data_IF_195366075958
#
_entry.id   IF_195366075958
#
_cell.length_a   1.000
_cell.length_b   1.000
_cell.length_c   1.000
_cell.angle_alpha   90.00
_cell.angle_beta   90.00
_cell.angle_gamma   90.00
#
_symmetry.space_group_name_H-M   'P 1'
#
loop_
_entity.id
_entity.type
_entity.pdbx_description
1 polymer ?
#
# COMPACT_ATOMS: atom_id res chain seq x y z
N UNK A 1 -4.39 4.66 2.28
CA UNK A 1 -6.29 4.31 1.61
C UNK A 1 -6.70 6.14 2.27
N UNK A 2 -5.75 7.15 3.25
CA UNK A 2 -6.46 7.89 2.97
C UNK A 2 -6.18 8.69 1.63
N UNK A 3 -5.43 8.72 1.17
CA UNK A 3 -5.25 9.27 -0.39
C UNK A 3 -6.38 9.14 -1.05
N UNK A 4 -6.31 7.57 -1.27
CA UNK A 4 -7.64 7.36 -2.29
C UNK A 4 -8.69 7.76 -1.85
N UNK A 5 -9.41 8.16 -0.44
CA UNK A 5 -10.46 8.48 0.10
C UNK A 5 -10.97 9.60 -0.38
N UNK A 6 -9.50 10.77 0.03
CA UNK A 6 -9.75 11.88 -0.27
C UNK A 6 -9.63 12.45 -1.82
N UNK A 7 -9.23 11.73 -2.72
CA UNK A 7 -9.23 12.24 -3.95
C UNK A 7 -9.34 11.46 -5.54
N UNK A 8 -10.76 10.37 -4.96
CA UNK A 8 -10.92 8.99 -5.79
C UNK A 8 -12.33 9.71 -7.31
N UNK A 9 -12.77 10.98 -6.33
CA UNK A 9 -13.75 11.95 -6.88
C UNK A 9 -12.98 12.62 -8.11
N UNK A 10 -11.49 13.38 -8.13
CA UNK A 10 -10.81 14.29 -8.80
C UNK A 10 -9.76 13.08 -9.48
N UNK A 11 -9.06 12.27 -9.01
CA UNK A 11 -8.15 11.49 -9.87
C UNK A 11 -8.51 10.21 -10.02
N UNK A 12 -8.27 9.37 -10.61
CA UNK A 12 -8.33 7.86 -10.90
C UNK A 12 -7.04 7.03 -10.33
N UNK A 13 -6.95 5.96 -9.47
CA UNK A 13 -6.39 4.93 -8.76
C UNK A 13 -6.22 3.92 -9.80
N UNK A 14 -4.90 3.33 -9.75
CA UNK A 14 -4.75 2.06 -9.80
C UNK A 14 -3.36 1.68 -9.16
N UNK A 15 -3.71 0.77 -8.57
CA UNK A 15 -2.59 -0.59 -8.30
C UNK A 15 -2.47 -1.73 -9.13
N UNK A 16 -1.03 -1.61 -9.36
CA UNK A 16 -0.50 -2.56 -10.07
C UNK A 16 0.27 -3.73 -9.23
N UNK A 17 0.03 -4.98 -8.93
CA UNK A 17 0.63 -6.32 -8.39
C UNK A 17 1.62 -6.42 -9.51
N UNK A 18 2.83 -6.38 -9.11
CA UNK A 18 3.66 -6.87 -10.08
C UNK A 18 4.60 -8.27 -9.84
N UNK A 19 5.07 -7.99 -8.66
CA UNK A 19 5.74 -9.85 -8.35
C UNK A 19 6.20 -9.50 -6.58
N UNK A 20 6.58 -10.74 -6.23
CA UNK A 20 6.27 -11.21 -4.96
C UNK A 20 8.17 -10.52 -4.34
N UNK A 21 8.40 -9.73 -3.34
CA UNK A 21 9.46 -8.85 -3.01
C UNK A 21 9.77 -9.55 -1.69
N UNK A 22 9.08 -11.04 -1.44
CA UNK A 22 9.78 -11.85 -0.50
C UNK A 22 8.77 -12.06 -0.05
N UNK A 23 9.32 -13.55 -1.40
CA UNK A 23 8.54 -14.64 -0.98
C UNK A 23 8.73 -15.92 -0.43
N UNK A 24 8.46 -16.76 -0.36
CA UNK A 24 8.93 -18.33 0.97
C UNK A 24 9.93 -18.77 0.38
N UNK A 25 10.51 -18.68 -1.21
CA UNK A 25 11.47 -19.67 -2.02
C UNK A 25 12.43 -18.78 -2.32
N UNK A 26 12.63 -17.61 -1.69
CA UNK A 26 13.73 -16.61 -1.72
C UNK A 26 13.72 -15.87 -0.34
N UNK A 27 14.12 -14.61 -0.36
CA UNK A 27 14.71 -13.89 1.08
C UNK A 27 13.21 -13.27 1.47
N UNK A 28 12.85 -14.37 2.64
CA UNK A 28 11.43 -13.88 3.62
C UNK A 28 11.90 -13.01 4.81
N UNK A 29 10.85 -11.98 4.81
CA UNK A 29 10.75 -11.76 5.79
C UNK A 29 10.27 -12.44 6.91
N UNK A 30 10.57 -11.90 8.45
CA UNK A 30 10.14 -11.86 9.50
C UNK A 30 8.61 -11.58 9.88
N UNK A 31 8.22 -10.14 9.16
CA UNK A 31 7.16 -9.61 9.54
C UNK A 31 6.00 -10.48 8.82
N UNK A 32 6.51 -10.73 7.55
CA UNK A 32 5.33 -11.51 6.66
C UNK A 32 5.03 -12.62 7.32
N UNK A 33 5.99 -13.59 8.00
CA UNK A 33 5.91 -14.86 8.97
C UNK A 33 4.70 -14.29 9.94
N UNK A 34 4.88 -13.55 10.82
CA UNK A 34 4.06 -12.50 11.70
C UNK A 34 2.37 -12.08 11.35
N UNK A 35 2.65 -12.02 10.06
CA UNK A 35 1.37 -11.62 9.69
C UNK A 35 0.61 -12.31 8.34
N UNK A 36 1.20 -13.52 8.61
CA UNK A 36 0.87 -15.19 7.98
C UNK A 36 0.61 -14.48 6.48
N UNK A 37 1.18 -13.18 6.19
CA UNK A 37 1.77 -13.25 4.40
C UNK A 37 2.65 -13.37 3.78
N UNK A 38 2.65 -15.25 3.43
CA UNK A 38 3.67 -16.29 3.19
C UNK A 38 2.96 -16.77 1.89
N UNK A 39 3.40 -16.14 0.74
CA UNK A 39 3.72 -16.60 -0.53
C UNK A 39 4.92 -16.93 -1.13
N UNK A 40 4.63 -17.99 -2.28
CA UNK A 40 6.33 -18.01 -3.30
C UNK A 40 5.72 -17.37 -4.09
N UNK A 41 6.85 -17.47 -4.66
CA UNK A 41 7.23 -16.43 -6.66
C UNK A 41 6.01 -17.12 -7.06
N UNK A 42 5.31 -16.43 -7.68
CA UNK A 42 4.17 -16.89 -8.46
C UNK A 42 4.94 -17.42 -10.05
N UNK A 43 4.32 -18.80 -10.40
CA UNK A 43 5.09 -19.95 -11.19
C UNK A 43 4.31 -19.16 -12.63
N UNK A 44 3.49 -19.06 -12.75
CA UNK A 44 2.27 -18.68 -14.10
C UNK A 44 1.18 -17.71 -13.60
N UNK A 45 0.49 -16.85 -14.56
CA UNK A 45 -0.45 -15.87 -14.29
C UNK A 45 -1.35 -16.27 -12.90
N UNK A 46 -2.07 -17.78 -12.91
CA UNK A 46 -2.95 -17.65 -12.37
C UNK A 46 -2.73 -18.10 -10.74
N UNK A 47 -1.35 -18.06 -10.27
CA UNK A 47 -0.93 -17.81 -9.62
C UNK A 47 -1.01 -16.68 -8.75
N UNK A 48 -0.28 -15.72 -9.80
CA UNK A 48 0.06 -14.69 -9.48
C UNK A 48 -1.79 -13.80 -9.25
N UNK A 49 -2.83 -13.95 -10.15
CA UNK A 49 -3.74 -13.57 -9.50
C UNK A 49 -4.34 -14.06 -8.37
N UNK A 50 -4.15 -15.14 -7.69
CA UNK A 50 -4.57 -15.93 -6.27
C UNK A 50 -3.85 -14.75 -5.92
N UNK A 51 -2.81 -14.66 -5.30
CA UNK A 51 -2.29 -13.99 -4.31
C UNK A 51 -2.55 -12.35 -4.47
N UNK A 52 -3.21 -11.52 -6.00
CA UNK A 52 -3.61 -10.54 -5.96
C UNK A 52 -5.08 -10.73 -5.16
N UNK A 53 -5.57 -11.22 -5.30
CA UNK A 53 -7.13 -11.94 -4.82
C UNK A 53 -7.17 -12.07 -3.73
N UNK A 54 -6.50 -12.59 -3.53
CA UNK A 54 -6.26 -12.71 -1.33
C UNK A 54 -5.71 -11.96 -1.13
N UNK A 55 -5.24 -10.70 -1.56
CA UNK A 55 -4.51 -9.56 -0.82
C UNK A 55 -5.72 -8.48 -0.88
N UNK A 56 -6.67 -8.76 -1.98
CA UNK A 56 -7.36 -8.04 -2.45
C UNK A 56 -8.74 -7.88 -1.29
N UNK A 57 -9.05 -9.29 -1.27
CA UNK A 57 -10.02 -9.52 -0.16
C UNK A 57 -9.58 -9.54 1.29
N UNK A 58 -8.43 -9.49 1.89
CA UNK A 58 -7.84 -9.77 3.06
C UNK A 58 -7.99 -8.32 3.74
N UNK A 59 -7.95 -7.45 3.03
CA UNK A 59 -7.38 -6.17 3.75
C UNK A 59 -8.80 -5.44 2.95
N UNK A 60 -9.94 -5.84 2.28
CA UNK A 60 -10.31 -5.09 1.71
C UNK A 60 -10.24 -3.97 0.68
N UNK A 61 -9.24 -4.14 0.09
CA UNK A 61 -8.86 -2.84 -0.69
C UNK A 61 -9.61 -2.46 -1.55
N UNK A 62 -9.51 -1.14 -1.74
CA UNK A 62 -10.75 -0.51 -2.33
C UNK A 62 -10.27 0.63 -3.78
N UNK A 63 -9.26 -0.03 -3.93
CA UNK A 63 -8.60 0.93 -4.96
C UNK A 63 -8.52 -0.16 -5.89
N UNK A 64 -8.82 0.52 -7.24
CA UNK A 64 -8.96 -0.65 -8.82
C UNK A 64 -7.26 -1.41 -8.80
N UNK A 65 -7.54 -2.73 -9.46
CA UNK A 65 -6.21 -3.42 -8.90
C UNK A 65 -6.17 -4.13 -9.68
N UNK A 66 -4.70 -3.85 -10.97
CA UNK A 66 -3.98 -5.15 -11.85
C UNK A 66 -3.54 -5.47 -11.36
N UNK A 67 -2.91 -6.54 -12.15
CA UNK A 67 -1.96 -7.99 -12.39
C UNK A 67 -1.40 -7.55 -13.30
N UNK A 68 0.25 -7.46 -13.43
CA UNK A 68 1.43 -7.51 -14.17
C UNK A 68 1.08 -8.59 -14.96
N UNK A 69 2.16 -8.96 -16.58
CA UNK A 69 2.19 -10.03 -16.91
C UNK A 69 3.51 -10.99 -16.46
N UNK A 70 3.47 -12.34 -16.76
CA UNK A 70 4.37 -13.32 -16.17
C UNK A 70 5.64 -12.97 -16.96
N UNK A 71 5.37 -11.99 -18.06
CA UNK A 71 6.92 -11.11 -18.72
C UNK A 71 7.40 -9.94 -17.82
N UNK A 72 6.75 -9.43 -17.12
CA UNK A 72 6.45 -8.34 -15.82
C UNK A 72 7.10 -6.96 -16.92
N UNK A 73 5.92 -6.87 -17.71
CA UNK A 73 6.28 -5.63 -18.97
C UNK A 73 5.72 -4.66 -18.18
N UNK A 74 4.81 -4.23 -17.08
CA UNK A 74 4.50 -3.37 -16.30
C UNK A 74 5.82 -2.65 -15.08
N UNK A 75 6.35 -4.08 -14.28
CA UNK A 75 7.50 -3.81 -13.82
C UNK A 75 8.66 -3.19 -14.30
N UNK A 76 8.94 -3.47 -15.78
CA UNK A 76 10.03 -3.18 -16.54
C UNK A 76 10.30 -1.73 -16.47
N UNK A 77 8.67 -1.45 -17.32
CA UNK A 77 8.24 -0.18 -17.86
C UNK A 77 8.20 0.97 -16.79
N UNK A 78 7.96 0.85 -15.41
CA UNK A 78 7.92 1.73 -14.52
C UNK A 78 8.88 1.39 -13.52
N UNK A 79 10.11 0.46 -13.68
CA UNK A 79 10.72 0.52 -12.72
C UNK A 79 10.20 0.40 -11.43
N UNK A 80 9.11 -0.97 -11.30
CA UNK A 80 8.56 -0.57 -10.02
C UNK A 80 8.53 -1.40 -8.89
N UNK A 81 9.62 -2.37 -9.03
CA UNK A 81 10.15 -3.77 -7.84
C UNK A 81 10.80 -2.68 -7.11
N UNK A 82 10.83 -2.97 -5.19
CA UNK A 82 9.28 -3.71 -4.74
C UNK A 82 8.67 -2.68 -4.84
N UNK A 83 8.61 -1.83 -4.76
CA UNK A 83 7.31 -0.39 -4.52
C UNK A 83 7.76 0.84 -5.40
N UNK A 84 6.81 1.49 -6.36
CA UNK A 84 6.87 2.35 -6.32
C UNK A 84 5.53 3.90 -6.87
N UNK A 85 5.60 4.38 -6.85
CA UNK A 85 4.61 5.44 -6.81
C UNK A 85 4.83 6.57 -8.45
N UNK A 86 4.06 6.58 -9.18
CA UNK A 86 3.66 7.41 -10.21
C UNK A 86 2.43 8.35 -9.98
N UNK A 87 2.78 9.75 -10.96
CA UNK A 87 1.40 10.37 -11.34
C UNK A 87 1.32 10.60 -12.83
N UNK A 88 0.74 10.16 -13.61
CA UNK A 88 0.22 10.36 -14.52
C UNK A 88 -0.76 11.72 -15.28
N UNK A 89 -0.44 12.54 -15.66
CA UNK A 89 -1.52 14.02 -16.03
C UNK A 89 -2.34 13.63 -17.19
N UNK A 90 -3.54 14.54 -17.16
CA UNK A 90 -4.26 14.45 -18.13
C UNK A 90 -3.70 14.30 -19.71
N UNK A 91 -2.50 14.74 -19.96
CA UNK A 91 -2.08 14.58 -21.26
C UNK A 91 -1.06 12.71 -21.35
N UNK A 92 -1.28 12.17 -20.38
CA UNK A 92 -0.60 10.94 -20.49
C UNK A 92 0.52 11.13 -20.40
N UNK A 93 1.36 12.19 -19.77
CA UNK A 93 2.65 12.17 -19.43
C UNK A 93 3.47 11.99 -17.84
N UNK A 94 4.17 11.38 -17.24
CA UNK A 94 4.45 11.15 -16.24
C UNK A 94 4.70 12.42 -15.47
N UNK A 95 4.12 13.05 -14.63
CA UNK A 95 3.92 14.30 -13.37
C UNK A 95 4.89 14.23 -12.16
N UNK A 96 4.78 13.12 -11.90
CA UNK A 96 5.77 12.67 -10.60
C UNK A 96 6.10 11.01 -10.81
N UNK A 97 7.21 10.64 -10.66
CA UNK A 97 8.02 9.61 -10.11
C UNK A 97 8.67 9.61 -8.59
N UNK A 98 7.92 8.83 -7.89
CA UNK A 98 8.57 8.55 -6.97
C UNK A 98 10.05 7.68 -6.77
N UNK A 99 10.83 7.45 -5.56
CA UNK A 99 12.12 6.82 -5.83
C UNK A 99 11.19 5.25 -5.23
N UNK A 100 12.67 4.04 -5.21
CA UNK A 100 12.69 2.77 -5.01
C UNK A 100 12.26 2.72 -3.86
N UNK A 101 10.87 1.86 -3.14
CA UNK A 101 10.62 1.40 -1.72
C UNK A 101 11.65 0.67 -1.36
N UNK A 102 12.01 0.30 -0.05
CA UNK A 102 11.15 1.12 0.88
C UNK A 102 11.69 2.49 1.71
N UNK A 103 12.63 2.38 1.16
CA UNK A 103 13.39 3.66 1.91
C UNK A 103 12.96 4.96 1.12
N UNK A 104 12.96 4.97 -0.44
CA UNK A 104 12.00 6.56 -1.55
C UNK A 104 11.03 6.21 -1.51
N UNK A 105 10.15 5.80 -0.66
CA UNK A 105 8.49 5.72 -0.77
C UNK A 105 7.81 6.38 -0.32
N UNK A 106 7.15 7.89 -0.95
CA UNK A 106 6.92 8.66 -0.29
C UNK A 106 5.18 9.25 -0.48
N UNK A 107 4.58 8.45 -0.27
CA UNK A 107 3.13 9.12 -0.02
C UNK A 107 2.57 10.13 0.04
N UNK A 108 3.74 11.09 0.86
CA UNK A 108 3.90 12.41 0.90
C UNK A 108 3.61 13.22 0.09
N UNK A 109 4.25 12.66 -0.92
CA UNK A 109 4.87 13.48 -1.82
C UNK A 109 3.59 13.56 -3.13
N UNK A 110 2.74 12.84 -3.11
CA UNK A 110 1.96 12.50 -4.26
C UNK A 110 0.78 13.01 -3.75
N UNK A 111 0.39 12.93 -1.89
CA UNK A 111 -0.71 13.99 -1.42
C UNK A 111 -0.56 15.19 -1.99
N UNK A 112 0.90 16.26 -1.63
CA UNK A 112 0.79 17.49 -1.41
C UNK A 112 0.55 17.90 -3.18
N UNK A 113 1.11 16.79 -3.80
CA UNK A 113 0.67 17.01 -5.48
C UNK A 113 -0.93 16.86 -6.10
N UNK A 114 -1.28 16.19 -5.21
CA UNK A 114 -2.89 16.43 -5.15
C UNK A 114 -4.06 17.45 -4.97
N UNK A 115 -3.16 17.86 -3.56
CA UNK A 115 -3.75 18.55 -2.97
C UNK A 115 -2.98 20.13 -3.66
N UNK A 116 -1.98 20.18 -4.20
CA UNK A 116 -1.77 21.65 -5.12
C UNK A 116 -2.25 21.75 -6.25
N UNK A 117 -3.16 21.08 -6.98
CA UNK A 117 -3.64 20.24 -7.85
C UNK A 117 -5.61 20.60 -7.65
N UNK A 118 -6.10 19.94 -6.98
CA UNK A 118 -7.29 19.65 -6.62
C UNK A 118 -7.78 20.76 -5.12
N UNK A 119 -6.80 21.06 -4.15
CA UNK A 119 -6.94 21.19 -2.91
C UNK A 119 -7.13 20.72 -1.71
N UNK A 120 -6.58 21.29 -0.89
CA UNK A 120 -6.07 20.09 0.69
C UNK A 120 -7.70 19.73 0.73
N UNK A 121 -8.02 18.01 1.22
CA UNK A 121 -9.06 17.66 2.23
C UNK A 121 -9.15 17.64 3.50
N UNK A 122 -9.57 18.64 4.23
CA UNK A 122 -9.53 18.56 5.63
C UNK A 122 -10.40 17.25 6.12
N UNK A 123 -9.57 16.85 7.00
CA UNK A 123 -10.38 15.92 7.41
C UNK A 123 -10.75 16.96 9.59
N UNK A 124 -11.91 16.29 9.47
CA UNK A 124 -12.28 16.80 11.31
C UNK A 124 -11.34 16.13 11.99
N UNK A 125 -10.47 17.23 12.66
CA UNK A 125 -9.79 16.51 13.86
C UNK A 125 -10.46 15.23 14.69
N UNK A 126 -9.48 14.38 14.89
CA UNK A 126 -9.89 13.18 15.62
C UNK A 126 -10.01 13.85 16.69
N UNK A 127 -10.96 13.81 17.86
CA UNK A 127 -10.91 13.98 19.13
C UNK A 127 -10.01 13.26 19.92
N UNK A 128 -9.00 14.16 20.83
CA UNK A 128 -8.10 12.98 21.18
C UNK A 128 -8.65 12.14 22.08
N UNK A 129 -7.92 10.68 21.83
CA UNK A 129 -8.60 9.73 22.95
C UNK A 129 -8.69 9.59 24.35
N UNK A 130 -9.71 9.74 24.69
CA UNK A 130 -10.00 10.09 26.33
C UNK A 130 -8.74 9.08 26.97
N UNK A 131 -7.85 9.71 28.00
CA UNK A 131 -6.94 8.53 28.48
C UNK A 131 -7.33 7.36 29.27
N UNK A 132 -7.56 6.23 28.43
CA UNK A 132 -7.59 4.79 29.62
C UNK A 132 -7.43 5.47 30.78
N UNK A 133 -8.50 4.73 31.23
CA UNK A 133 -8.54 5.15 33.03
C UNK A 133 -7.32 3.63 33.67
N UNK A 134 -6.25 4.34 33.95
CA UNK A 134 -5.57 3.29 34.77
C UNK A 134 -5.81 2.14 35.50
N UNK A 135 -6.01 1.06 34.89
CA UNK A 135 -5.93 -0.26 35.74
C UNK A 135 -5.81 -0.08 36.98
N UNK A 136 -6.32 -0.18 38.44
CA UNK A 136 -5.91 -0.29 39.36
C UNK A 136 -5.63 -1.21 39.53
N UNK A 137 -3.91 -1.33 40.14
CA UNK A 137 -3.30 -2.64 40.58
C UNK A 137 -3.89 -3.43 41.70
N UNK A 138 -4.24 -4.75 42.07
CA UNK A 138 -4.68 -5.12 43.45
C UNK A 138 -3.75 -4.73 44.10
N UNK A 139 -3.83 -4.59 45.36
CA UNK A 139 -3.19 -4.74 46.25
C UNK A 139 -2.80 -5.84 46.90
N UNK A 140 -1.63 -6.27 47.19
CA UNK A 140 -1.29 -7.54 47.90
C UNK A 140 -1.42 -7.38 49.09
N UNK A 141 -2.30 -8.07 49.73
CA UNK A 141 -2.78 -8.42 50.94
C UNK A 141 -1.31 -9.06 52.01
N UNK A 142 -0.46 -7.89 52.81
CA UNK A 142 0.68 -8.91 53.42
C UNK A 142 -0.09 -9.81 54.45
N UNK A 143 -0.20 -11.30 54.55
CA UNK A 143 -0.32 -12.21 55.61
C UNK A 143 0.41 -13.18 56.10
#
# INVERSE_FOLDING_TARGET
>A
MSIFNDYKDRAEFLTVYVREAHPTDEWQMKSNIKDDVCYAQPRNLSDRLAIANDFTKRYKYPVPFGVDDMNNAANDAYAAWPERLYIIDENGKIAYRGGNGPFKYYPSEVRAWLAARYGEVRHPEAKPAEPKAAEAKPEQKKG
#
